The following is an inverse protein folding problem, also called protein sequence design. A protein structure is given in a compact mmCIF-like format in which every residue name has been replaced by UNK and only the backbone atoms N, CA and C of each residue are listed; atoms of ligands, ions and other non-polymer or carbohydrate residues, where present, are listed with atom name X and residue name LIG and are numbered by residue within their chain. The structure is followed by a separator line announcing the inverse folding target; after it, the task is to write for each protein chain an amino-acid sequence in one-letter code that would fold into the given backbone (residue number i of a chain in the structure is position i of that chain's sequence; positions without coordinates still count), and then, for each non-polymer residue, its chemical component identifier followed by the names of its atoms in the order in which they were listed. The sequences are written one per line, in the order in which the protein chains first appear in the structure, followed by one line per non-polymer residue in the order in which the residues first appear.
data_IF_079899782556
#
_entry.id   IF_079899782556
#
_cell.length_a   1.000
_cell.length_b   1.000
_cell.length_c   1.000
_cell.angle_alpha   90.00
_cell.angle_beta   90.00
_cell.angle_gamma   90.00
#
_symmetry.space_group_name_H-M   'P 1'
#
loop_
_entity.id
_entity.type
_entity.pdbx_description
1 polymer ?
#
# COMPACT_ATOMS: atom_id res chain seq x y z
N UNK A 1 -25.52 34.60 -26.98
CA UNK A 1 -25.70 33.77 -27.78
C UNK A 1 -24.35 34.11 -28.95
N UNK A 2 -23.25 33.10 -28.51
CA UNK A 2 -22.33 32.87 -29.36
C UNK A 2 -22.69 33.02 -30.74
N UNK A 3 -21.93 33.32 -31.72
CA UNK A 3 -22.12 33.00 -33.21
C UNK A 3 -21.29 31.75 -33.91
N UNK A 4 -22.55 31.17 -34.67
CA UNK A 4 -21.99 29.66 -35.04
C UNK A 4 -20.57 29.29 -35.42
N UNK A 5 -19.78 30.54 -35.51
CA UNK A 5 -18.33 30.38 -36.10
C UNK A 5 -17.71 30.68 -35.04
N UNK A 6 -18.22 31.19 -33.56
CA UNK A 6 -17.34 31.18 -32.73
C UNK A 6 -17.11 30.02 -31.71
N UNK A 7 -18.50 28.92 -31.74
CA UNK A 7 -18.88 27.89 -31.27
C UNK A 7 -17.77 26.51 -32.04
N UNK A 8 -17.44 26.84 -33.76
CA UNK A 8 -16.96 26.05 -34.34
C UNK A 8 -15.46 26.39 -34.27
N UNK A 9 -15.01 27.52 -34.07
CA UNK A 9 -13.63 28.01 -33.48
C UNK A 9 -13.16 27.78 -32.17
N UNK A 10 -13.68 27.18 -31.67
CA UNK A 10 -13.56 26.90 -30.01
C UNK A 10 -14.22 25.30 -29.91
N UNK A 11 -14.76 24.53 -30.87
CA UNK A 11 -14.45 23.38 -30.93
C UNK A 11 -13.46 22.57 -30.23
N UNK A 12 -12.66 23.12 -31.02
CA UNK A 12 -11.20 22.14 -30.72
C UNK A 12 -10.98 22.11 -29.07
N UNK A 13 -10.76 23.22 -28.64
CA UNK A 13 -10.40 23.92 -26.94
C UNK A 13 -11.69 22.80 -26.08
N UNK A 14 -13.09 23.24 -26.46
CA UNK A 14 -14.14 21.99 -26.07
C UNK A 14 -14.17 20.97 -25.76
N UNK A 15 -13.20 19.88 -26.97
CA UNK A 15 -13.20 18.95 -26.77
C UNK A 15 -12.08 18.46 -26.14
N UNK A 16 -11.16 18.96 -26.77
CA UNK A 16 -9.47 18.89 -25.74
C UNK A 16 -9.75 19.35 -23.83
N UNK A 17 -10.22 19.94 -23.80
CA UNK A 17 -11.00 20.27 -22.08
C UNK A 17 -11.48 19.18 -21.31
N UNK A 18 -12.71 18.79 -22.01
CA UNK A 18 -13.07 17.63 -21.92
C UNK A 18 -12.96 16.21 -22.03
N UNK A 19 -11.72 16.04 -23.29
CA UNK A 19 -11.22 14.82 -22.81
C UNK A 19 -10.02 14.84 -21.92
N UNK A 20 -9.18 16.27 -21.55
CA UNK A 20 -8.68 15.62 -20.26
C UNK A 20 -9.21 15.88 -19.36
N UNK A 21 -10.48 15.95 -18.59
CA UNK A 21 -10.89 16.73 -17.50
C UNK A 21 -11.83 14.79 -17.21
N UNK A 22 -12.21 14.41 -18.28
CA UNK A 22 -11.98 12.81 -18.19
C UNK A 22 -11.04 11.82 -17.97
N UNK A 23 -10.18 12.22 -18.79
CA UNK A 23 -8.53 10.88 -18.82
C UNK A 23 -8.16 11.83 -17.32
N UNK A 24 -8.39 13.05 -16.21
CA UNK A 24 -7.58 13.23 -15.45
C UNK A 24 -8.27 12.55 -14.52
N UNK A 25 -9.55 12.56 -14.16
CA UNK A 25 -10.70 12.33 -13.61
C UNK A 25 -10.56 10.89 -13.41
N UNK A 26 -10.16 9.53 -14.32
CA UNK A 26 -10.08 8.12 -14.51
C UNK A 26 -8.23 8.02 -14.06
N UNK A 27 -7.93 8.75 -14.67
CA UNK A 27 -6.39 8.65 -14.41
C UNK A 27 -6.08 8.71 -13.19
N UNK A 28 -6.79 9.18 -11.97
CA UNK A 28 -6.82 9.86 -10.85
C UNK A 28 -6.93 8.85 -9.88
N UNK A 29 -8.32 8.06 -10.31
CA UNK A 29 -8.89 7.06 -9.80
C UNK A 29 -7.96 5.87 -9.64
N UNK A 30 -7.93 5.57 -11.24
CA UNK A 30 -7.00 4.14 -11.82
C UNK A 30 -5.78 4.44 -10.27
N UNK A 31 -4.99 5.47 -10.91
CA UNK A 31 -3.67 5.75 -10.06
C UNK A 31 -4.12 5.74 -8.38
N UNK A 32 -4.87 5.72 -7.98
CA UNK A 32 -5.45 5.82 -6.48
C UNK A 32 -5.49 4.38 -6.16
N UNK A 33 -6.17 3.52 -6.97
CA UNK A 33 -6.61 1.93 -6.97
C UNK A 33 -5.20 1.30 -7.17
N UNK A 34 -4.35 1.49 -8.29
CA UNK A 34 -3.13 0.83 -8.30
C UNK A 34 -2.31 0.91 -7.21
N UNK A 35 -1.71 2.06 -7.04
CA UNK A 35 -0.87 2.53 -5.78
C UNK A 35 -1.10 2.13 -4.42
N UNK A 36 -2.71 2.12 -4.21
CA UNK A 36 -2.80 1.14 -2.95
C UNK A 36 -2.83 -0.52 -3.09
N UNK A 37 -3.07 -0.74 -3.98
CA UNK A 37 -2.40 -2.13 -4.65
C UNK A 37 -1.09 -2.62 -4.71
N UNK A 38 -0.03 -1.80 -5.31
CA UNK A 38 0.99 -2.17 -5.28
C UNK A 38 2.04 -1.57 -3.60
N UNK A 39 0.89 -0.54 -2.86
CA UNK A 39 1.70 -0.60 -1.33
C UNK A 39 1.37 -1.66 -0.67
N UNK A 40 0.32 -2.36 -1.14
CA UNK A 40 0.00 -3.56 0.40
C UNK A 40 0.81 -4.62 -0.08
N UNK A 41 1.22 -4.76 -1.58
CA UNK A 41 1.94 -6.31 -1.65
C UNK A 41 3.60 -5.94 -1.35
N UNK A 42 3.39 -4.26 -1.90
CA UNK A 42 5.40 -4.48 -1.40
C UNK A 42 5.30 -4.08 0.20
N UNK A 43 4.34 -3.49 0.75
CA UNK A 43 4.37 -3.24 2.22
C UNK A 43 4.17 -4.82 3.15
N UNK A 44 3.71 -5.95 2.57
CA UNK A 44 3.55 -6.81 2.68
C UNK A 44 4.61 -7.77 2.55
N UNK A 45 5.70 -7.76 1.84
CA UNK A 45 6.80 -8.48 1.50
C UNK A 45 7.98 -7.75 2.63
N UNK A 46 8.33 -6.37 3.12
CA UNK A 46 9.42 -6.15 3.98
C UNK A 46 8.65 -6.45 5.27
N UNK A 47 6.97 -6.60 5.60
CA UNK A 47 6.63 -7.11 7.05
C UNK A 47 7.23 -8.13 7.28
N UNK A 48 7.03 -8.97 6.16
CA UNK A 48 7.24 -11.10 6.19
C UNK A 48 8.45 -10.83 6.49
N UNK A 49 9.55 -10.08 5.84
CA UNK A 49 11.26 -10.19 5.99
C UNK A 49 11.31 -9.56 7.58
N UNK A 50 10.83 -8.61 8.08
CA UNK A 50 11.01 -7.72 9.36
C UNK A 50 10.42 -9.24 10.32
N UNK A 51 9.21 -9.54 10.09
CA UNK A 51 8.41 -10.50 11.00
C UNK A 51 9.52 -11.84 10.67
N UNK A 52 10.12 -12.30 9.58
CA UNK A 52 11.17 -13.17 10.10
C UNK A 52 12.28 -13.26 10.80
N UNK A 53 12.73 -11.82 10.67
CA UNK A 53 14.03 -11.60 11.61
C UNK A 53 13.67 -11.53 12.98
N UNK A 54 12.66 -11.34 13.46
CA UNK A 54 12.17 -10.86 14.91
C UNK A 54 11.63 -12.52 15.38
N UNK A 55 10.98 -13.64 14.87
CA UNK A 55 10.70 -14.67 14.82
C UNK A 55 12.28 -15.56 14.96
N UNK A 56 13.10 -15.21 14.12
CA UNK A 56 14.48 -16.19 13.76
C UNK A 56 15.04 -15.28 15.40
N UNK A 57 14.96 -13.78 15.91
CA UNK A 57 16.14 -13.80 17.47
C UNK A 57 15.32 -13.95 18.27
N UNK A 58 13.92 -14.10 18.37
CA UNK A 58 13.48 -14.62 19.27
C UNK A 58 13.81 -16.26 19.55
N UNK A 59 13.56 -17.04 18.77
CA UNK A 59 13.83 -18.62 18.65
C UNK A 59 15.42 -19.04 19.58
N UNK A 60 16.35 -17.93 18.69
CA UNK A 60 17.87 -18.14 18.94
C UNK A 60 18.03 -17.59 20.33
N UNK A 61 17.17 -16.53 21.51
CA UNK A 61 17.54 -15.96 22.15
C UNK A 61 16.72 -17.05 23.34
N UNK A 62 15.83 -18.19 23.11
CA UNK A 62 15.20 -18.70 24.28
C UNK A 62 15.93 -20.24 23.82
N UNK A 63 16.27 -20.51 22.63
CA UNK A 63 17.90 -21.81 22.84
C UNK A 63 18.89 -21.43 23.39
N UNK A 64 19.54 -20.54 23.07
CA UNK A 64 20.47 -19.82 23.85
C UNK A 64 20.57 -19.99 26.03
N UNK A 65 19.32 -19.09 25.91
CA UNK A 65 18.83 -19.87 27.26
C UNK A 65 18.97 -20.76 27.65
N UNK A 66 18.03 -22.12 27.30
CA UNK A 66 17.90 -23.02 27.89
C UNK A 66 19.24 -23.70 27.71
N UNK A 67 19.98 -23.50 27.15
CA UNK A 67 21.64 -24.55 26.62
C UNK A 67 22.29 -24.11 28.26
N UNK A 68 22.65 -24.77 29.03
CA UNK A 68 23.29 -24.41 30.25
C UNK A 68 25.15 -25.29 29.42
N UNK A 69 25.82 -24.60 29.97
CA UNK A 69 26.47 -23.28 29.96
C UNK A 69 26.32 -22.93 29.41
N UNK A 70 26.51 -20.84 29.49
CA UNK A 70 26.72 -19.67 28.49
C UNK A 70 27.68 -20.17 28.02
N UNK A 71 28.22 -20.29 26.89
CA UNK A 71 29.91 -19.50 26.17
C UNK A 71 29.75 -18.03 26.04
N UNK A 72 30.77 -17.45 25.59
CA UNK A 72 31.41 -16.43 25.07
C UNK A 72 30.49 -16.21 23.92
N UNK A 73 30.63 -16.96 23.12
CA UNK A 73 29.86 -16.78 21.40
C UNK A 73 28.55 -16.37 21.67
N UNK A 74 27.69 -17.63 22.95
CA UNK A 74 26.46 -17.66 23.41
C UNK A 74 25.61 -16.21 23.90
N UNK A 75 26.52 -15.41 24.78
CA UNK A 75 26.57 -14.28 24.90
C UNK A 75 26.86 -13.30 24.33
N UNK A 76 27.45 -13.31 23.15
CA UNK A 76 27.53 -12.30 22.13
C UNK A 76 26.12 -12.40 21.32
N UNK A 77 25.74 -13.72 21.17
CA UNK A 77 24.59 -13.78 19.89
C UNK A 77 23.10 -13.59 20.58
N UNK A 78 23.45 -13.25 22.29
CA UNK A 78 22.57 -12.83 22.95
C UNK A 78 21.86 -11.44 22.74
N UNK A 79 23.33 -10.67 22.75
CA UNK A 79 23.56 -9.43 22.67
C UNK A 79 22.59 -8.66 21.10
N UNK A 80 23.61 -8.99 20.50
CA UNK A 80 23.14 -9.25 18.64
C UNK A 80 21.54 -9.65 18.91
N UNK A 81 20.69 -10.22 19.42
CA UNK A 81 19.70 -10.86 19.13
C UNK A 81 18.65 -9.74 20.21
N UNK A 82 19.13 -9.11 21.22
CA UNK A 82 18.14 -8.32 21.76
C UNK A 82 18.31 -6.65 21.17
N UNK A 83 19.32 -6.80 21.04
CA UNK A 83 19.62 -5.42 19.57
C UNK A 83 18.30 -5.55 18.36
N UNK A 84 18.87 -6.63 18.04
CA UNK A 84 17.57 -6.55 16.57
C UNK A 84 16.59 -6.43 16.61
N UNK A 85 15.55 -6.84 18.31
CA UNK A 85 14.39 -6.97 18.45
C UNK A 85 14.11 -5.31 19.27
N UNK A 86 15.22 -4.73 19.91
CA UNK A 86 15.24 -3.49 20.41
C UNK A 86 14.87 -2.51 18.70
N UNK A 87 15.66 -2.25 17.98
CA UNK A 87 15.22 -1.78 16.60
C UNK A 87 13.92 -2.12 15.59
N UNK A 88 13.38 -3.31 15.80
CA UNK A 88 12.47 -3.92 15.06
C UNK A 88 11.26 -2.85 16.15
N UNK A 89 11.24 -3.19 17.25
CA UNK A 89 10.26 -2.58 18.32
C UNK A 89 9.97 -1.03 17.33
N UNK A 90 10.94 -0.01 17.49
CA UNK A 90 10.87 1.28 17.46
C UNK A 90 10.28 1.44 15.31
N UNK A 91 10.63 0.15 14.93
CA UNK A 91 10.00 0.13 13.44
C UNK A 91 8.66 0.73 13.09
N UNK A 92 8.10 1.82 12.36
CA UNK A 92 6.79 2.46 12.13
C UNK A 92 5.69 1.25 11.92
N UNK A 93 5.03 1.08 12.76
CA UNK A 93 3.30 0.50 12.39
C UNK A 93 2.41 0.70 11.64
N UNK A 94 2.79 2.22 11.54
CA UNK A 94 1.09 2.80 10.93
C UNK A 94 1.76 3.76 9.67
N UNK A 95 1.37 3.55 8.46
CA UNK A 95 1.30 4.96 7.47
C UNK A 95 0.82 6.02 8.57
N UNK A 96 1.48 6.74 8.19
CA UNK A 96 0.87 8.69 8.50
C UNK A 96 0.59 8.95 7.02
N UNK A 97 -0.74 8.45 7.00
CA UNK A 97 -1.52 9.03 5.92
C UNK A 97 -2.32 10.01 5.89
N UNK A 98 -2.69 10.60 6.92
CA UNK A 98 -3.23 11.66 7.53
C UNK A 98 -2.93 13.63 7.15
N UNK A 99 -1.22 13.10 6.89
CA UNK A 99 -0.73 14.38 6.07
C UNK A 99 -0.45 14.74 5.07
N UNK A 100 -1.39 14.01 3.73
CA UNK A 100 -1.25 14.28 2.47
C UNK A 100 -2.56 14.82 2.06
N UNK A 101 -4.00 14.15 3.16
CA UNK A 101 -5.16 15.06 3.03
C UNK A 101 -5.47 16.19 2.96
N UNK A 102 -4.33 16.92 3.93
CA UNK A 102 -4.49 18.95 3.82
C UNK A 102 -3.44 19.28 2.98
N UNK A 103 -2.98 18.49 2.13
CA UNK A 103 -1.83 19.69 0.84
C UNK A 103 -2.93 20.03 -0.07
N UNK A 104 -4.10 19.65 -0.32
CA UNK A 104 -4.90 20.09 -1.09
C UNK A 104 -5.32 22.03 -1.17
N UNK A 105 -5.14 22.10 0.09
CA UNK A 105 -5.52 23.68 0.18
C UNK A 105 -4.12 24.40 0.49
N UNK A 106 -3.69 24.78 -0.07
CA UNK A 106 -2.66 26.20 -0.52
C UNK A 106 -1.37 25.80 0.27
N UNK A 107 -0.16 26.34 -0.91
CA UNK A 107 1.03 26.16 -0.89
C UNK A 107 1.46 26.95 0.23
N UNK A 108 1.98 25.83 1.52
CA UNK A 108 3.45 26.34 2.31
C UNK A 108 3.90 25.67 3.25
N UNK A 109 4.98 25.77 3.17
CA UNK A 109 5.84 24.53 3.74
C UNK A 109 5.60 23.02 4.28
N UNK A 110 6.29 22.75 3.40
CA UNK A 110 7.32 21.12 3.37
C UNK A 110 8.18 20.79 4.83
N UNK A 111 7.49 20.81 6.00
CA UNK A 111 8.34 20.44 7.11
C UNK A 111 7.18 19.30 7.91
N UNK A 112 7.10 18.14 7.92
CA UNK A 112 7.75 17.08 8.86
C UNK A 112 7.24 15.54 8.04
N UNK A 113 8.10 15.29 7.27
CA UNK A 113 8.23 14.18 6.76
C UNK A 113 8.66 12.82 7.60
N UNK A 114 7.61 12.72 8.43
CA UNK A 114 7.94 11.09 9.28
C UNK A 114 7.87 9.97 8.11
N UNK A 115 8.83 10.12 7.18
CA UNK A 115 9.77 8.82 6.65
C UNK A 115 10.24 8.23 7.59
N UNK A 116 9.41 6.95 6.55
CA UNK A 116 10.16 5.70 7.54
C UNK A 116 11.49 5.73 6.55
N UNK A 117 12.85 6.04 7.19
CA UNK A 117 13.67 6.20 6.36
C UNK A 117 14.22 4.30 5.63
N UNK A 118 14.52 4.98 4.18
CA UNK A 118 15.25 3.57 4.15
C UNK A 118 16.42 3.12 4.57
N UNK A 119 17.12 3.82 5.42
CA UNK A 119 17.90 3.33 6.33
C UNK A 119 17.59 2.64 7.51
N UNK A 120 16.15 2.55 7.71
CA UNK A 120 15.71 2.23 9.11
C UNK A 120 15.87 0.08 8.46
N UNK A 121 15.46 -0.11 7.82
CA UNK A 121 15.52 -1.37 6.96
C UNK A 121 16.99 -1.98 7.09
N UNK A 122 17.80 -1.09 6.29
CA UNK A 122 18.91 -1.57 5.51
C UNK A 122 19.84 -1.56 7.43
N UNK A 123 19.69 -0.90 8.48
CA UNK A 123 19.71 -1.14 10.19
C UNK A 123 19.45 -2.85 10.53
N UNK A 124 18.27 -3.34 9.98
CA UNK A 124 17.46 -3.84 11.20
C UNK A 124 18.57 -5.71 10.05
N UNK A 125 18.68 -5.10 8.70
CA UNK A 125 19.46 -6.63 7.79
C UNK A 125 20.81 -6.94 8.04
N UNK A 126 21.22 -5.48 8.64
CA UNK A 126 22.91 -5.48 9.41
C UNK A 126 22.86 -6.04 10.87
N UNK A 127 21.87 -5.93 11.05
CA UNK A 127 21.68 -6.24 12.63
C UNK A 127 21.34 -7.99 12.47
N UNK A 128 20.69 -8.10 11.61
CA UNK A 128 20.22 -10.23 11.69
C UNK A 128 21.65 -10.73 10.78
N UNK A 129 22.23 -9.82 10.07
CA UNK A 129 23.01 -10.62 9.34
C UNK A 129 24.62 -10.53 10.68
N UNK A 130 24.63 -9.58 11.61
CA UNK A 130 25.62 -9.68 12.60
C UNK A 130 25.11 -11.27 13.94
N UNK A 131 23.58 -11.20 13.83
CA UNK A 131 22.88 -12.48 14.70
C UNK A 131 23.65 -13.30 14.09
N UNK A 132 23.46 -13.63 12.41
CA UNK A 132 23.36 -14.94 11.74
C UNK A 132 25.16 -15.24 11.78
N UNK A 133 25.71 -14.65 11.96
CA UNK A 133 27.86 -14.34 12.21
C UNK A 133 28.10 -14.85 13.17
N UNK A 134 27.34 -14.53 14.05
CA UNK A 134 27.60 -15.10 15.77
C UNK A 134 27.05 -16.39 16.26
N UNK A 135 26.06 -17.07 14.93
CA UNK A 135 25.36 -18.15 15.18
C UNK A 135 25.89 -19.17 14.17
N UNK A 136 26.83 -18.41 13.89
CA UNK A 136 27.41 -19.46 12.56
C UNK A 136 26.35 -20.03 11.50
N UNK A 137 25.19 -19.38 11.50
CA UNK A 137 23.88 -19.75 10.46
C UNK A 137 23.99 -18.77 9.10
N UNK A 138 23.76 -19.17 8.01
CA UNK A 138 23.67 -18.28 6.76
C UNK A 138 22.32 -17.64 6.69
N UNK A 139 22.52 -16.46 6.67
CA UNK A 139 21.57 -15.48 6.47
C UNK A 139 20.34 -16.19 5.38
N UNK A 140 19.38 -16.07 5.37
CA UNK A 140 18.26 -15.81 4.47
C UNK A 140 18.81 -14.46 3.37
N UNK A 141 19.22 -15.31 2.25
CA UNK A 141 19.05 -14.43 0.73
C UNK A 141 17.52 -13.36 1.04
N UNK A 142 17.09 -12.50 0.38
CA UNK A 142 15.82 -11.25 0.77
C UNK A 142 15.30 -11.93 -0.61
N UNK A 143 14.92 -12.92 -0.68
CA UNK A 143 13.82 -13.22 -1.90
C UNK A 143 12.78 -12.92 -2.15
N UNK A 144 13.12 -11.73 -2.91
CA UNK A 144 11.99 -10.90 -3.54
C UNK A 144 10.89 -11.47 -4.63
N UNK A 145 11.49 -12.79 -4.63
CA UNK A 145 10.70 -13.86 -5.28
C UNK A 145 9.20 -14.06 -5.49
N UNK A 146 8.76 -14.22 -4.30
CA UNK A 146 7.23 -13.97 -3.74
C UNK A 146 6.31 -12.80 -4.84
N UNK A 147 6.70 -12.17 -5.24
CA UNK A 147 5.89 -11.12 -6.69
C UNK A 147 5.67 -11.78 -7.53
N UNK A 148 6.97 -13.08 -7.96
CA UNK A 148 6.52 -13.71 -9.14
C UNK A 148 5.51 -14.89 -9.30
N UNK A 149 5.57 -15.10 -8.42
CA UNK A 149 4.04 -16.36 -8.08
C UNK A 149 2.91 -15.41 -7.77
N UNK A 150 2.64 -14.45 -7.20
CA UNK A 150 1.14 -13.90 -6.97
C UNK A 150 1.06 -13.02 -8.66
N UNK A 151 2.24 -12.20 -9.05
CA UNK A 151 1.71 -11.87 -10.47
C UNK A 151 1.27 -12.59 -11.53
N UNK A 152 1.75 -14.19 -11.61
CA UNK A 152 1.29 -15.04 -12.36
C UNK A 152 -0.14 -15.44 -11.91
N UNK A 153 -0.57 -15.60 -10.83
CA UNK A 153 -1.99 -15.70 -10.54
C UNK A 153 -3.08 -14.63 -10.78
N UNK A 154 -2.49 -13.65 -10.60
CA UNK A 154 -3.31 -12.26 -10.81
C UNK A 154 -3.55 -12.27 -13.16
N UNK A 155 -2.21 -12.74 -13.44
CA UNK A 155 -2.26 -12.83 -14.96
C UNK A 155 -3.21 -13.93 -15.57
N UNK A 156 -3.82 -15.04 -14.75
CA UNK A 156 -4.21 -15.92 -14.87
C UNK A 156 -5.69 -15.77 -14.84
N UNK A 157 -6.27 -15.05 -14.07
CA UNK A 157 -7.66 -14.25 -13.94
C UNK A 157 -7.76 -13.43 -14.97
N UNK A 158 -7.14 -12.93 -16.00
CA UNK A 158 -6.88 -11.72 -17.10
C UNK A 158 -7.14 -12.63 -18.47
N UNK A 159 -6.69 -13.32 -18.24
CA UNK A 159 -7.32 -14.70 -19.44
C UNK A 159 -8.37 -15.89 -19.55
N UNK A 160 -9.75 -15.42 -18.48
CA UNK A 160 -10.76 -15.93 -18.66
C UNK A 160 -11.73 -15.09 -19.38
N UNK A 161 -12.10 -15.01 -20.00
CA UNK A 161 -13.48 -14.20 -21.01
C UNK A 161 -14.91 -13.85 -20.22
N UNK A 162 -14.77 -12.29 -19.76
CA UNK A 162 -16.01 -11.88 -19.91
C UNK A 162 -16.46 -10.44 -19.25
N UNK A 163 -15.56 -9.52 -19.89
CA UNK A 163 -16.30 -8.59 -19.71
C UNK A 163 -16.92 -8.14 -19.67
N UNK A 164 -18.18 -7.78 -18.34
CA UNK A 164 -19.23 -6.96 -17.95
C UNK A 164 -19.22 -5.82 -19.24
N UNK A 165 -19.89 -5.50 -20.25
CA UNK A 165 -19.95 -4.35 -20.79
C UNK A 165 -20.61 -3.21 -20.28
N UNK A 166 -20.19 -2.37 -19.68
CA UNK A 166 -20.70 -1.40 -19.11
C UNK A 166 -21.56 -0.35 -19.82
N UNK A 167 -22.74 -0.98 -20.61
CA UNK A 167 -23.79 -0.33 -21.06
C UNK A 167 -23.70 0.71 -19.95
N UNK A 168 -23.46 2.20 -20.93
CA UNK A 168 -24.01 3.36 -20.35
C UNK A 168 -25.53 2.92 -20.94
N UNK A 169 -26.51 2.89 -20.02
CA UNK A 169 -27.96 3.36 -20.45
C UNK A 169 -28.02 4.42 -20.26
N UNK A 170 -28.32 5.62 -21.62
CA UNK A 170 -28.98 6.45 -21.64
C UNK A 170 -30.67 6.73 -21.32
N UNK A 171 -30.62 6.65 -20.09
CA UNK A 171 -32.40 6.17 -19.85
C UNK A 171 -32.80 7.80 -19.94
N UNK A 172 -34.17 7.73 -21.32
CA UNK A 172 -34.53 8.64 -21.70
C UNK A 172 -35.54 8.76 -20.91
N UNK A 173 -35.43 10.43 -20.43
CA UNK A 173 -36.90 10.63 -19.26
C UNK A 173 -37.85 11.01 -19.80
N UNK A 174 -39.15 9.90 -19.59
CA UNK A 174 -40.15 9.81 -19.59
C UNK A 174 -40.77 9.74 -17.79
N UNK A 175 -41.14 10.84 -17.63
CA UNK A 175 -41.67 11.28 -16.41
C UNK A 175 -43.08 10.36 -16.53
N UNK A 176 -43.33 9.70 -15.19
CA UNK A 176 -44.29 9.01 -15.05
C UNK A 176 -44.82 9.81 -13.65
N UNK A 177 -46.02 10.17 -13.51
CA UNK A 177 -46.12 10.54 -12.38
C UNK A 177 -46.06 9.87 -11.00
N UNK A 178 -45.53 10.91 -9.87
CA UNK A 178 -46.14 10.13 -8.54
C UNK A 178 -47.51 10.12 -7.99
N UNK A 179 -47.61 8.83 -7.65
CA UNK A 179 -48.41 8.51 -6.88
C UNK A 179 -48.05 7.85 -5.43
N UNK A 180 -48.50 8.82 -4.14
CA UNK A 180 -47.81 8.72 -2.82
C UNK A 180 -48.82 7.20 -3.03
N UNK A 181 -47.51 6.42 -1.68
CA UNK A 181 -47.90 5.52 -0.61
C UNK A 181 -46.84 5.07 0.24
N UNK A 182 -47.04 5.86 1.44
CA UNK A 182 -45.78 5.85 2.28
C UNK A 182 -45.65 4.66 3.08
N UNK A 183 -44.02 4.21 2.89
CA UNK A 183 -43.57 3.68 3.95
C UNK A 183 -42.04 3.92 3.41
N UNK A 184 -41.22 4.81 4.84
CA UNK A 184 -40.33 5.09 4.97
C UNK A 184 -39.08 3.47 5.09
N UNK A 185 -38.08 3.67 4.29
CA UNK A 185 -37.14 2.54 4.63
C UNK A 185 -36.24 3.05 4.25
N UNK A 186 -35.46 3.32 5.77
CA UNK A 186 -33.75 3.88 5.08
C UNK A 186 -32.52 3.30 4.12
N UNK A 187 -32.10 3.84 3.46
CA UNK A 187 -30.90 2.60 2.90
C UNK A 187 -29.79 2.93 3.89
N UNK A 188 -29.02 1.64 4.38
CA UNK A 188 -27.87 1.04 5.11
C UNK A 188 -26.61 1.56 4.68
N UNK A 189 -26.48 3.01 4.13
CA UNK A 189 -24.78 3.45 3.69
C UNK A 189 -24.48 5.05 4.78
N UNK A 190 -25.53 4.88 5.63
CA UNK A 190 -25.14 5.86 6.52
C UNK A 190 -24.64 5.51 7.63
N UNK A 191 -23.22 5.63 8.22
CA UNK A 191 -22.52 5.22 9.10
C UNK A 191 -22.10 6.74 9.88
N UNK A 192 -22.42 6.72 11.18
CA UNK A 192 -22.32 8.06 12.11
C UNK A 192 -20.41 8.16 12.21
#
# INVERSE_FOLDING_TARGET
MNSPLDDLSNLEQSFYNSGYEDGFSHGRVHGLIEGRALGKEKGFGIWEEVGFYRGFALFWAAVIKSGHPVDEKRSRALRHASQLLEIISTYPRQNPSHLIQSSHSQGDSIQSESQVSPLDLTKIRSKYRLLCASLNVSPRPSNSSSSAATTAAISQVSSGSNEPELQMAYEEDQHPRFRSTGQSVNPIWRLD
#
